data_IF_880685444283
#
_entry.id   IF_880685444283
#
_cell.length_a   1.000
_cell.length_b   1.000
_cell.length_c   1.000
_cell.angle_alpha   90.00
_cell.angle_beta   90.00
_cell.angle_gamma   90.00
#
_symmetry.space_group_name_H-M   'P 1'
#
loop_
_entity.id
_entity.type
_entity.pdbx_description
1 polymer ?
#
# COMPACT_ATOMS: atom_id res chain seq x y z
N UNK A 1 2.98 -4.09 5.98
CA UNK A 1 3.33 -4.65 4.55
C UNK A 1 5.16 -5.48 5.36
N UNK A 2 5.23 -5.26 6.65
CA UNK A 2 6.43 -5.52 7.38
C UNK A 2 7.41 -7.14 7.17
N UNK A 3 6.77 -7.80 6.61
CA UNK A 3 7.16 -8.71 6.28
C UNK A 3 7.55 -9.26 5.04
N UNK A 4 6.86 -8.45 3.79
CA UNK A 4 6.59 -8.48 2.76
C UNK A 4 7.95 -8.39 2.05
N UNK A 5 8.82 -9.48 1.31
CA UNK A 5 10.06 -9.45 0.98
C UNK A 5 9.89 -9.48 -1.29
N UNK A 6 9.09 -9.59 -1.38
CA UNK A 6 8.94 -9.31 -2.71
C UNK A 6 6.99 -8.75 -3.49
N UNK A 7 7.32 -7.77 -4.10
CA UNK A 7 5.90 -7.61 -4.96
C UNK A 7 6.05 -7.83 -6.51
N UNK A 8 5.46 -8.59 -6.32
CA UNK A 8 5.44 -8.82 -8.30
C UNK A 8 4.27 -7.94 -9.23
N UNK A 9 4.11 -8.13 -10.36
CA UNK A 9 3.44 -7.42 -11.16
C UNK A 9 1.81 -8.32 -10.84
N UNK A 10 1.79 -9.02 -10.21
CA UNK A 10 0.40 -9.58 -9.45
C UNK A 10 -0.08 -9.39 -8.06
N UNK A 11 0.85 -8.85 -7.98
CA UNK A 11 0.50 -8.25 -5.94
C UNK A 11 0.12 -6.62 -6.51
N UNK A 12 0.62 -6.07 -7.52
CA UNK A 12 0.77 -4.84 -7.93
C UNK A 12 -0.89 -4.70 -8.45
N UNK A 13 -1.35 -5.42 -9.05
CA UNK A 13 -2.95 -5.50 -9.65
C UNK A 13 -4.26 -5.68 -8.69
N UNK A 14 -3.37 -6.73 -7.23
CA UNK A 14 -4.39 -7.50 -6.06
C UNK A 14 -4.38 -5.96 -5.36
N UNK A 15 -3.28 -5.64 -5.30
CA UNK A 15 -3.21 -4.33 -4.60
C UNK A 15 -4.18 -2.53 -4.95
N UNK A 16 -3.92 -2.62 -6.79
CA UNK A 16 -5.22 -2.04 -7.38
C UNK A 16 -6.53 -2.17 -7.17
N UNK A 17 -6.88 -3.67 -7.46
CA UNK A 17 -8.15 -4.21 -7.28
C UNK A 17 -8.74 -4.29 -5.78
N UNK A 18 -7.95 -4.12 -4.36
CA UNK A 18 -8.20 -3.74 -3.26
C UNK A 18 -8.86 -2.45 -2.99
N UNK A 19 -7.82 -1.54 -3.26
CA UNK A 19 -7.86 -0.11 -3.61
C UNK A 19 -9.28 0.11 -4.35
N UNK A 20 -9.54 -0.40 -5.57
CA UNK A 20 -10.93 0.10 -6.59
C UNK A 20 -11.98 -0.39 -5.03
N UNK A 21 -12.00 -1.41 -4.83
CA UNK A 21 -12.99 -2.21 -3.74
C UNK A 21 -13.46 -1.84 -2.83
N UNK A 22 -12.56 -0.97 -1.90
CA UNK A 22 -11.94 -0.39 -0.90
C UNK A 22 -13.11 1.28 -1.33
N UNK A 23 -13.14 1.04 -2.58
CA UNK A 23 -13.19 3.22 -2.81
C UNK A 23 -14.37 2.73 -3.06
N UNK A 24 -15.34 1.48 -3.40
CA UNK A 24 -16.94 1.25 -4.09
C UNK A 24 -18.01 1.06 -2.80
N UNK A 25 -17.25 1.22 -1.72
CA UNK A 25 -17.44 1.38 -0.50
C UNK A 25 -17.31 2.34 0.34
N UNK A 26 -16.92 3.40 0.07
CA UNK A 26 -16.49 4.60 0.28
C UNK A 26 -15.19 4.44 1.42
N UNK A 27 -14.65 3.42 1.81
CA UNK A 27 -13.41 3.07 2.34
C UNK A 27 -11.90 3.61 1.74
N UNK A 28 -11.12 3.44 2.26
CA UNK A 28 -9.52 3.78 2.15
C UNK A 28 -8.91 2.82 2.25
N UNK A 29 -7.71 2.39 1.43
CA UNK A 29 -6.83 1.35 1.87
C UNK A 29 -5.71 1.81 2.07
N UNK A 30 -5.13 1.70 2.98
CA UNK A 30 -3.72 2.49 3.28
C UNK A 30 -2.52 1.24 3.43
N UNK A 31 -1.33 1.85 3.49
CA UNK A 31 -0.23 0.77 3.36
C UNK A 31 1.03 1.13 4.53
N UNK A 32 1.46 0.19 5.26
CA UNK A 32 1.83 0.58 6.47
C UNK A 32 2.81 -0.04 6.39
N UNK A 33 4.31 0.16 7.25
CA UNK A 33 5.84 -0.59 6.79
C UNK A 33 6.21 -1.14 6.06
N UNK A 34 6.19 -0.61 4.39
CA UNK A 34 6.84 -1.33 3.81
C UNK A 34 8.67 -1.46 4.04
N UNK A 35 9.32 -2.58 3.55
CA UNK A 35 10.24 -2.53 3.71
C UNK A 35 11.10 -1.34 3.04
N UNK A 36 12.14 -0.81 3.22
CA UNK A 36 12.82 -0.03 2.14
C UNK A 36 12.98 -0.39 0.52
N UNK A 37 12.86 -1.70 0.10
CA UNK A 37 13.57 -1.70 -1.21
C UNK A 37 11.96 -1.98 -1.83
N UNK A 38 10.81 -2.63 -0.49
CA UNK A 38 9.45 -2.40 -0.99
C UNK A 38 8.67 -0.92 -1.45
N UNK A 39 9.64 0.08 -0.53
CA UNK A 39 8.99 1.12 -0.63
C UNK A 39 9.26 1.98 -2.25
N UNK A 40 10.71 1.83 -2.91
CA UNK A 40 11.49 2.25 -3.96
C UNK A 40 10.49 1.31 -4.68
N UNK A 41 10.19 0.35 -4.78
CA UNK A 41 9.69 -1.02 -5.98
C UNK A 41 7.99 0.14 -6.21
N UNK A 42 7.36 0.35 -5.08
CA UNK A 42 5.84 0.69 -4.72
C UNK A 42 6.43 2.64 -5.28
N UNK A 43 7.38 3.31 -5.50
CA UNK A 43 7.72 4.72 -6.19
C UNK A 43 7.73 4.65 -7.34
N UNK A 44 8.71 3.62 -8.18
CA UNK A 44 9.30 2.94 -9.01
C UNK A 44 7.86 2.93 -9.99
N UNK A 45 6.84 2.34 -9.86
CA UNK A 45 5.66 2.13 -10.11
C UNK A 45 4.06 3.32 -9.74
N UNK A 46 4.89 3.97 -9.43
CA UNK A 46 4.14 5.57 -8.93
C UNK A 46 2.59 4.77 -7.75
N UNK A 47 2.79 3.73 -7.21
CA UNK A 47 2.09 3.51 -5.96
C UNK A 47 1.74 4.05 -5.09
N UNK A 48 2.98 5.14 -4.45
CA UNK A 48 3.20 5.85 -3.35
C UNK A 48 2.45 6.91 -3.57
N UNK A 49 1.72 7.58 -5.17
CA UNK A 49 0.52 8.49 -5.15
C UNK A 49 -0.71 7.99 -5.49
N UNK A 50 -0.75 6.43 -5.48
CA UNK A 50 -2.35 6.18 -4.93
C UNK A 50 -2.76 5.55 -3.69
N UNK A 51 -1.61 5.44 -2.86
CA UNK A 51 -1.76 4.45 -1.51
C UNK A 51 -1.08 5.48 -0.34
N UNK A 52 -1.55 6.39 0.61
CA UNK A 52 -1.33 6.42 1.52
C UNK A 52 -0.08 5.75 2.25
N UNK A 53 0.83 5.97 2.25
CA UNK A 53 2.12 5.06 2.94
C UNK A 53 2.28 5.88 4.32
N UNK A 54 2.66 4.76 5.06
CA UNK A 54 3.00 5.07 6.59
C UNK A 54 3.97 4.01 6.97
N UNK A 55 5.21 4.37 7.77
CA UNK A 55 6.06 4.04 8.45
C UNK A 55 5.89 3.14 9.34
N UNK A 56 4.88 3.45 9.56
CA UNK A 56 4.65 1.92 11.20
C UNK A 56 3.16 1.99 11.32
N UNK A 57 2.61 0.60 11.47
CA UNK A 57 0.89 0.29 11.52
C UNK A 57 0.25 1.39 12.42
N UNK A 58 1.03 1.79 13.35
CA UNK A 58 0.42 2.48 14.82
C UNK A 58 -0.22 3.86 13.71
N UNK A 59 0.81 4.63 13.34
CA UNK A 59 0.67 5.90 12.56
C UNK A 59 -0.41 5.97 11.21
N UNK A 60 -0.83 4.67 10.46
CA UNK A 60 -1.60 4.47 9.58
C UNK A 60 -3.28 4.38 10.42
N UNK A 61 -3.24 3.36 11.20
CA UNK A 61 -4.11 3.65 12.63
C UNK A 61 -4.66 4.92 13.05
N UNK A 62 -4.16 5.53 13.44
CA UNK A 62 -4.33 6.64 13.63
C UNK A 62 -4.52 8.01 13.14
N UNK A 63 -4.72 7.53 11.69
CA UNK A 63 -4.80 8.68 10.17
C UNK A 63 -6.84 7.92 9.71
N UNK A 64 -6.93 7.24 10.51
CA UNK A 64 -8.56 6.94 10.19
C UNK A 64 -9.85 8.09 10.25
#
# INVERSE_FOLDING_TARGET
MAATEFLSSAGIRALLKARAAASDHKGELRLAAPAPFILDALKLVGLDKLFKLYDTRAAALADF
#
